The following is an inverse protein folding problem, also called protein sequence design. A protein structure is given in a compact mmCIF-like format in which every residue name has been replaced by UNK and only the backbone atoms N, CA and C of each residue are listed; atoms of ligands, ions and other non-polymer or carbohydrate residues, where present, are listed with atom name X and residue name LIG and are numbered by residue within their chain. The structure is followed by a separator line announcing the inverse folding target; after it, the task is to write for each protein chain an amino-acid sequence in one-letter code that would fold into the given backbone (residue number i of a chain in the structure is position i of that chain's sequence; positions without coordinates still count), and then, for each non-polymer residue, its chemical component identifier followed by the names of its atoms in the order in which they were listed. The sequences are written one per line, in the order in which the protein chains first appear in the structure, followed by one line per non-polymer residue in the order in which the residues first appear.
data_IF_991351904339
#
_entry.id   IF_991351904339
#
_cell.length_a   1.000
_cell.length_b   1.000
_cell.length_c   1.000
_cell.angle_alpha   90.00
_cell.angle_beta   90.00
_cell.angle_gamma   90.00
#
_symmetry.space_group_name_H-M   'P 1'
#
loop_
_entity.id
_entity.type
_entity.pdbx_description
1 polymer ?
#
# COMPACT_ATOMS: atom_id res chain seq x y z
N UNK A 1 -22.22 10.77 4.03
CA UNK A 1 -22.65 9.01 4.46
C UNK A 1 -21.91 8.09 3.28
N UNK A 2 -20.40 8.09 4.15
CA UNK A 2 -19.82 6.99 2.50
C UNK A 2 -20.26 5.51 2.92
N UNK A 3 -20.77 5.69 1.32
CA UNK A 3 -21.75 4.04 1.24
C UNK A 3 -20.69 2.96 1.04
N UNK A 4 -21.83 2.29 2.05
CA UNK A 4 -20.65 1.28 2.52
C UNK A 4 -20.29 -0.15 1.41
N UNK A 5 -21.13 0.08 0.33
CA UNK A 5 -20.77 -1.10 -0.80
C UNK A 5 -19.63 -0.43 -1.70
N UNK A 6 -19.74 1.17 -1.71
CA UNK A 6 -18.14 1.90 -2.39
C UNK A 6 -16.78 1.05 -1.06
N UNK A 7 -16.77 1.63 -0.21
CA UNK A 7 -15.78 1.47 0.40
C UNK A 7 -15.60 0.25 0.52
N UNK A 8 -15.92 -0.98 0.48
CA UNK A 8 -16.34 -2.62 0.42
C UNK A 8 -15.42 -2.68 -0.93
N UNK A 9 -15.57 -2.03 -1.82
CA UNK A 9 -15.11 -2.18 -3.42
C UNK A 9 -13.87 -2.00 -3.08
N UNK A 10 -13.47 -0.68 -2.75
CA UNK A 10 -12.40 0.31 -2.20
C UNK A 10 -11.18 -0.85 -1.61
N UNK A 11 -11.69 -1.49 -0.74
CA UNK A 11 -10.49 -2.36 0.12
C UNK A 11 -10.84 -3.79 -0.25
N UNK A 12 -11.36 -4.04 -0.93
CA UNK A 12 -11.18 -5.39 -2.10
C UNK A 12 -10.19 -5.09 -3.31
N UNK A 13 -10.62 -3.81 -3.86
CA UNK A 13 -9.49 -3.65 -5.15
C UNK A 13 -8.33 -3.15 -4.20
N UNK A 14 -8.16 -2.31 -3.41
CA UNK A 14 -6.34 -2.31 -2.86
C UNK A 14 -6.02 -3.35 -2.18
N UNK A 15 -6.89 -4.04 -1.23
CA UNK A 15 -6.29 -5.15 -0.68
C UNK A 15 -5.60 -6.27 -1.66
N UNK A 16 -6.26 -6.69 -3.03
CA UNK A 16 -6.00 -7.65 -4.09
C UNK A 16 -4.57 -7.02 -4.71
N UNK A 17 -4.26 -5.66 -4.99
CA UNK A 17 -2.98 -5.00 -5.39
C UNK A 17 -2.48 -5.09 -4.18
N UNK A 18 -2.29 -5.46 -3.09
CA UNK A 18 -1.54 -4.95 -2.48
C UNK A 18 -1.25 -6.66 -2.01
N UNK A 19 -2.19 -7.73 -2.03
CA UNK A 19 -1.56 -9.01 -2.32
C UNK A 19 -0.14 -9.75 -3.40
N UNK A 20 -0.89 -8.99 -4.82
CA UNK A 20 -0.01 -9.11 -5.78
C UNK A 20 0.89 -8.18 -5.73
N UNK A 21 1.24 -7.16 -5.05
CA UNK A 21 2.40 -6.31 -4.78
C UNK A 21 3.41 -7.28 -3.75
N UNK A 22 3.06 -7.83 -3.30
CA UNK A 22 3.68 -8.87 -2.26
C UNK A 22 3.92 -10.03 -2.77
N UNK A 23 3.39 -10.65 -3.80
CA UNK A 23 3.66 -11.49 -4.33
C UNK A 23 5.11 -11.73 -5.33
N UNK A 24 4.85 -9.71 -5.96
CA UNK A 24 5.64 -9.97 -6.62
C UNK A 24 7.21 -9.11 -5.90
N UNK A 25 7.53 -8.66 -5.05
CA UNK A 25 8.20 -8.42 -4.33
C UNK A 25 8.96 -9.91 -3.42
N UNK A 26 8.23 -10.45 -3.21
CA UNK A 26 8.77 -11.74 -2.80
C UNK A 26 9.35 -12.31 -4.33
N UNK A 27 8.75 -12.62 -4.86
CA UNK A 27 9.11 -13.50 -6.48
C UNK A 27 10.14 -12.99 -7.16
N UNK A 28 10.35 -11.55 -7.11
CA UNK A 28 11.31 -10.39 -8.06
C UNK A 28 12.52 -10.66 -6.85
N UNK A 29 12.50 -11.01 -5.53
CA UNK A 29 13.22 -10.72 -4.50
C UNK A 29 14.85 -10.45 -4.92
N UNK A 30 15.18 -11.98 -5.29
CA UNK A 30 16.86 -11.82 -5.99
C UNK A 30 17.19 -10.55 -6.48
N UNK A 31 16.21 -10.31 -7.87
CA UNK A 31 16.30 -9.39 -8.76
C UNK A 31 16.30 -8.20 -8.54
N UNK A 32 15.59 -7.90 -7.44
CA UNK A 32 15.47 -6.31 -6.65
C UNK A 32 16.60 -5.99 -6.06
N UNK A 33 17.21 -7.06 -5.22
CA UNK A 33 18.31 -7.03 -4.47
C UNK A 33 19.43 -7.33 -4.90
N UNK A 34 20.03 -7.78 -6.33
CA UNK A 34 20.59 -7.86 -7.26
C UNK A 34 21.13 -6.19 -7.98
N UNK A 35 19.79 -5.74 -8.13
CA UNK A 35 19.81 -3.94 -9.05
C UNK A 35 19.94 -2.87 -7.35
N UNK A 36 19.67 -3.20 -6.45
CA UNK A 36 19.80 -2.70 -4.96
C UNK A 36 21.17 -1.89 -4.39
N UNK A 37 22.28 -3.61 -4.82
CA UNK A 37 22.99 -3.46 -4.37
C UNK A 37 24.37 -2.93 -5.16
N UNK A 38 23.91 -3.05 -6.72
CA UNK A 38 25.25 -2.29 -7.02
C UNK A 38 25.40 -0.87 -7.29
N UNK A 39 24.66 -0.13 -6.21
CA UNK A 39 25.45 1.17 -5.64
C UNK A 39 24.78 2.36 -6.18
N UNK A 40 25.34 3.16 -6.49
CA UNK A 40 25.51 4.70 -7.51
C UNK A 40 23.61 4.73 -7.31
N UNK A 41 23.15 5.29 -8.16
CA UNK A 41 21.40 5.84 -8.12
C UNK A 41 20.59 4.45 -7.82
N UNK A 42 20.96 3.09 -8.25
CA UNK A 42 19.85 2.39 -7.88
C UNK A 42 19.16 1.64 -6.60
N UNK A 43 20.10 2.50 -5.37
CA UNK A 43 19.40 2.71 -3.87
C UNK A 43 17.82 3.23 -4.44
N UNK A 44 17.56 4.11 -5.20
CA UNK A 44 16.08 4.66 -5.51
C UNK A 44 15.04 3.42 -5.90
N UNK A 45 15.54 2.54 -6.16
CA UNK A 45 14.87 1.08 -6.36
C UNK A 45 13.97 0.94 -5.48
N UNK A 46 14.64 0.30 -4.30
CA UNK A 46 13.90 -0.36 -2.73
C UNK A 46 12.95 1.02 -2.16
N UNK A 47 13.25 2.09 -2.60
CA UNK A 47 12.45 3.34 -2.12
C UNK A 47 11.41 3.54 -3.06
N UNK A 48 11.44 3.43 -3.75
CA UNK A 48 9.72 3.37 -5.13
C UNK A 48 9.08 2.21 -4.41
N UNK A 49 9.61 1.15 -4.40
CA UNK A 49 8.96 0.15 -4.17
C UNK A 49 8.42 -0.03 -3.02
N UNK A 50 9.30 1.00 -1.95
CA UNK A 50 8.22 1.18 -0.64
C UNK A 50 7.40 2.01 -0.21
N UNK A 51 7.57 3.47 -1.29
CA UNK A 51 6.58 4.38 -1.76
C UNK A 51 5.28 4.13 -1.85
N UNK A 52 5.19 3.15 -3.27
CA UNK A 52 4.21 2.50 -4.14
C UNK A 52 3.66 1.08 -3.25
N UNK A 53 3.98 0.50 -2.11
CA UNK A 53 3.47 -0.31 -1.20
C UNK A 53 2.93 0.52 -0.04
N UNK A 54 3.65 1.98 0.26
CA UNK A 54 2.99 2.44 0.96
C UNK A 54 1.41 3.51 0.62
N UNK A 55 1.88 3.64 -0.19
CA UNK A 55 0.09 4.40 -0.93
C UNK A 55 -0.76 3.44 -1.31
N UNK A 56 -0.09 2.35 -1.51
CA UNK A 56 -1.65 1.25 -2.02
C UNK A 56 -2.24 0.33 -0.39
N UNK A 57 -1.16 -0.22 -0.31
CA UNK A 57 -1.07 -0.81 1.41
C UNK A 57 -1.86 0.15 2.59
N UNK A 58 -1.30 1.41 2.26
CA UNK A 58 -2.09 2.74 3.14
C UNK A 58 -3.60 2.89 2.89
N UNK A 59 -3.65 3.25 1.53
CA UNK A 59 -5.34 3.24 0.88
C UNK A 59 -5.91 1.99 1.35
N UNK A 60 -5.76 0.56 1.29
CA UNK A 60 -6.30 -0.74 1.53
C UNK A 60 -6.67 -0.33 3.27
N UNK A 61 -5.67 -0.20 4.36
CA UNK A 61 -5.93 -0.08 5.21
C UNK A 61 -6.65 0.80 5.83
N UNK A 62 -6.85 2.25 5.62
CA UNK A 62 -7.87 3.23 5.45
C UNK A 62 -9.20 2.53 4.87
N UNK A 63 -9.26 2.05 4.18
CA UNK A 63 -10.77 1.47 3.89
C UNK A 63 -11.06 0.26 4.71
N UNK A 64 -10.40 -0.68 5.05
CA UNK A 64 -10.24 -1.62 5.80
C UNK A 64 -10.85 -1.14 7.23
N UNK A 65 -10.37 -0.03 7.75
CA UNK A 65 -10.36 0.27 8.71
C UNK A 65 -12.05 1.20 9.12
N UNK A 66 -12.53 1.44 7.98
CA UNK A 66 -13.50 2.36 7.79
C UNK A 66 -14.57 1.12 7.59
N UNK A 67 -14.12 -0.13 7.18
CA UNK A 67 -14.95 -1.43 6.65
C UNK A 67 -15.61 -1.91 8.49
N UNK A 68 -14.27 -1.81 9.28
CA UNK A 68 -14.41 -1.99 10.80
C UNK A 68 -15.08 -0.81 11.60
N UNK A 69 -15.45 0.12 10.71
CA UNK A 69 -15.95 1.12 11.87
C UNK A 69 -15.14 2.44 12.72
N UNK A 70 -14.10 1.95 12.43
CA UNK A 70 -12.98 2.80 13.31
C UNK A 70 -12.43 3.65 11.94
N UNK A 71 -12.80 4.79 12.63
CA UNK A 71 -12.47 6.42 12.14
C UNK A 71 -11.63 7.04 12.44
N UNK A 72 -10.45 7.91 11.55
CA UNK A 72 -10.02 8.78 12.22
C UNK A 72 -10.44 10.15 12.98
N UNK A 73 -9.93 10.23 14.39
CA UNK A 73 -10.48 11.44 14.57
C UNK A 73 -10.34 12.80 14.07
N UNK A 74 -10.95 13.13 13.56
CA UNK A 74 -10.86 14.61 12.66
C UNK A 74 -10.47 15.57 14.31
N UNK A 75 -9.17 15.82 14.30
CA UNK A 75 -9.00 17.10 15.05
C UNK A 75 -9.41 18.49 14.25
N UNK A 76 -10.68 19.12 14.71
CA UNK A 76 -11.27 20.24 14.58
C UNK A 76 -9.98 21.55 15.29
N UNK A 77 -9.53 22.12 14.39
CA UNK A 77 -8.17 22.67 14.17
C UNK A 77 -9.16 23.95 14.17
N UNK A 78 -9.39 24.32 15.29
CA UNK A 78 -9.96 25.84 15.88
C UNK A 78 -8.97 27.37 15.51
#
# INVERSE_FOLDING_TARGET
MTNKSVVLNQALLFGTYSVILYFLLYHFNDLILDFSKQGGWYFIIPIVIAFTFSVIHGAFTGYFWDLLGIKAKTVRKN
#
